data_IF_342561446851
#
_entry.id   IF_342561446851
#
_cell.length_a   1.000
_cell.length_b   1.000
_cell.length_c   1.000
_cell.angle_alpha   90.00
_cell.angle_beta   90.00
_cell.angle_gamma   90.00
#
_symmetry.space_group_name_H-M   'P 1'
#
loop_
_entity.id
_entity.type
_entity.pdbx_description
1 polymer ?
#
# COMPACT_ATOMS: atom_id res chain seq x y z
N UNK A 1 4.63 17.89 -7.14
CA UNK A 1 3.68 17.53 -8.09
C UNK A 1 2.55 17.33 -6.92
N UNK A 2 2.79 16.83 -5.66
CA UNK A 2 1.30 15.97 -5.35
C UNK A 2 0.49 17.09 -5.03
N UNK A 3 1.00 18.18 -4.02
CA UNK A 3 0.30 19.30 -3.28
C UNK A 3 -0.50 20.22 -5.06
N UNK A 4 0.04 20.11 -6.06
CA UNK A 4 -0.89 21.11 -7.22
C UNK A 4 -1.84 20.18 -8.05
N UNK A 5 -1.55 18.67 -7.34
CA UNK A 5 -2.69 17.69 -8.13
C UNK A 5 -3.61 17.84 -7.10
N UNK A 6 -3.43 18.04 -5.64
CA UNK A 6 -4.66 18.27 -4.83
C UNK A 6 -5.40 19.71 -4.77
N UNK A 7 -4.38 20.48 -5.09
CA UNK A 7 -5.19 21.94 -5.38
C UNK A 7 -6.07 21.68 -6.62
N UNK A 8 -5.60 20.87 -7.67
CA UNK A 8 -6.54 20.94 -8.58
C UNK A 8 -7.77 19.90 -8.25
N UNK A 9 -7.76 18.83 -7.52
CA UNK A 9 -8.77 18.07 -7.06
C UNK A 9 -9.90 18.87 -6.70
N UNK A 10 -9.19 19.99 -5.96
CA UNK A 10 -10.51 21.01 -4.90
C UNK A 10 -11.22 20.13 -3.58
N UNK A 11 -10.54 18.83 -3.12
CA UNK A 11 -11.35 18.22 -1.97
C UNK A 11 -11.48 19.53 -1.30
N UNK A 12 -12.65 19.27 -1.00
CA UNK A 12 -12.87 20.11 0.83
C UNK A 12 -12.84 19.25 1.99
N UNK A 13 -13.14 18.24 2.35
CA UNK A 13 -13.27 17.10 3.33
C UNK A 13 -12.39 15.93 3.08
N UNK A 14 -12.17 15.49 4.31
CA UNK A 14 -11.65 14.11 4.49
C UNK A 14 -11.95 13.05 3.34
N UNK A 15 -11.51 12.30 2.49
CA UNK A 15 -11.45 11.77 1.36
C UNK A 15 -10.77 10.40 1.26
N UNK A 16 -11.27 9.56 0.75
CA UNK A 16 -10.59 8.18 0.24
C UNK A 16 -10.14 8.35 -0.66
N UNK A 17 -8.69 8.31 -1.52
CA UNK A 17 -8.03 8.59 -2.33
C UNK A 17 -7.39 6.99 -2.54
N UNK A 18 -7.73 6.60 -3.76
CA UNK A 18 -6.76 5.84 -5.00
C UNK A 18 -5.29 6.95 -5.36
N UNK A 19 -4.17 6.14 -5.11
CA UNK A 19 -3.02 6.59 -5.82
C UNK A 19 -2.21 5.47 -6.49
N UNK A 20 -2.74 5.82 -7.80
CA UNK A 20 -2.42 4.64 -9.27
C UNK A 20 -0.57 5.42 -9.52
N UNK A 21 0.01 3.99 -9.20
CA UNK A 21 1.43 4.11 -9.52
C UNK A 21 2.28 4.98 -7.97
N UNK A 22 2.12 4.64 -6.98
CA UNK A 22 2.10 5.07 -5.58
C UNK A 22 3.76 4.87 -5.36
N UNK A 23 4.34 3.98 -5.94
CA UNK A 23 6.02 3.81 -5.97
C UNK A 23 6.13 3.19 -4.27
N UNK A 24 7.06 4.77 -4.10
CA UNK A 24 7.53 4.40 -2.80
C UNK A 24 6.71 5.10 -2.11
N UNK A 25 5.60 5.89 -2.18
CA UNK A 25 4.79 6.18 -1.33
C UNK A 25 4.69 7.73 -0.84
N UNK A 26 5.52 8.68 -1.28
CA UNK A 26 5.61 9.60 -1.54
C UNK A 26 4.91 10.85 -1.47
N UNK A 27 4.03 10.40 -2.69
CA UNK A 27 2.42 10.99 -2.72
C UNK A 27 1.70 10.71 -1.58
N UNK A 28 1.75 9.59 -1.19
CA UNK A 28 0.66 9.01 -0.32
C UNK A 28 0.85 9.34 0.98
N UNK A 29 2.14 10.07 1.14
CA UNK A 29 2.53 10.31 2.95
C UNK A 29 1.70 12.36 3.01
N UNK A 30 1.95 12.79 1.44
CA UNK A 30 1.25 14.05 1.61
C UNK A 30 -0.10 13.72 1.55
N UNK A 31 -0.70 13.06 1.02
CA UNK A 31 -2.43 12.54 1.44
C UNK A 31 -2.40 12.56 2.64
N UNK A 32 -1.65 12.15 3.42
CA UNK A 32 -2.08 11.75 5.08
C UNK A 32 -1.72 12.80 5.47
N UNK A 33 -0.68 13.52 5.05
CA UNK A 33 -0.26 15.02 5.84
C UNK A 33 -1.15 16.30 5.55
N UNK A 34 -2.02 15.93 4.60
CA UNK A 34 -2.62 17.00 4.42
C UNK A 34 -3.53 17.75 5.25
N UNK A 35 -3.41 18.85 5.80
CA UNK A 35 -4.25 19.38 7.39
C UNK A 35 -5.56 20.08 6.49
N UNK A 36 -6.81 19.77 8.03
CA UNK A 36 -8.15 20.02 7.66
C UNK A 36 -8.42 21.29 7.28
N UNK A 37 -7.66 22.58 6.86
CA UNK A 37 -7.99 23.52 6.56
C UNK A 37 -7.46 23.28 4.82
N UNK A 38 -7.04 22.65 4.14
CA UNK A 38 -6.71 21.98 3.26
C UNK A 38 -7.40 21.11 2.60
N UNK A 39 -8.55 20.13 3.51
CA UNK A 39 -9.77 19.00 2.75
C UNK A 39 -8.58 17.89 3.26
N UNK A 40 -8.42 17.73 4.39
CA UNK A 40 -7.16 16.71 4.69
C UNK A 40 -7.66 15.96 6.05
N UNK A 41 -6.89 15.52 6.82
CA UNK A 41 -6.43 14.64 6.21
C UNK A 41 -6.46 13.20 5.32
N UNK A 42 -5.98 12.62 3.98
CA UNK A 42 -6.95 12.07 3.43
C UNK A 42 -6.56 10.73 3.77
N UNK A 43 -6.92 9.49 3.82
CA UNK A 43 -7.03 7.95 3.47
C UNK A 43 -6.81 7.68 2.29
N UNK A 44 -5.70 6.72 2.39
CA UNK A 44 -5.33 6.59 0.58
C UNK A 44 -4.88 5.24 0.36
N UNK A 45 -5.27 4.44 -0.38
CA UNK A 45 -4.52 2.96 -1.11
C UNK A 45 -3.81 3.38 -2.39
N UNK A 46 -2.61 2.73 -2.17
CA UNK A 46 -1.64 3.19 -2.65
C UNK A 46 -1.62 1.78 -3.65
N UNK A 47 -1.88 1.75 -5.16
CA UNK A 47 -1.19 0.57 -6.71
C UNK A 47 -0.02 0.52 -6.88
N UNK A 48 0.97 -0.11 -7.20
CA UNK A 48 2.15 -0.25 -8.14
C UNK A 48 2.57 -1.54 -8.19
N UNK A 49 3.12 -1.17 -9.29
CA UNK A 49 3.18 -2.63 -10.39
C UNK A 49 4.67 -3.31 -9.83
N UNK A 50 5.66 -2.50 -9.27
CA UNK A 50 6.95 -2.65 -8.72
C UNK A 50 6.87 -3.06 -6.95
N UNK A 51 6.43 -4.76 -6.66
CA UNK A 51 7.18 -5.00 -5.62
C UNK A 51 8.48 -4.44 -4.97
N UNK A 52 9.46 -3.69 -5.59
CA UNK A 52 10.40 -3.10 -4.98
C UNK A 52 10.24 -2.43 -4.19
N UNK A 53 9.41 -1.11 -5.10
CA UNK A 53 9.05 0.31 -4.60
C UNK A 53 7.66 0.03 -3.48
N UNK A 54 7.14 -0.93 -3.33
CA UNK A 54 6.18 -0.89 -2.43
C UNK A 54 6.91 -1.56 -1.55
N UNK A 55 8.04 -2.42 -1.63
CA UNK A 55 9.18 -3.01 -0.27
C UNK A 55 9.47 -1.55 0.82
N UNK A 56 10.16 -0.65 -0.13
CA UNK A 56 10.35 0.40 0.27
C UNK A 56 9.59 1.72 1.02
N UNK A 57 7.94 1.27 0.03
CA UNK A 57 6.85 2.22 0.87
C UNK A 57 6.59 1.63 2.59
N UNK A 58 6.69 0.16 2.35
CA UNK A 58 6.72 -0.73 3.17
C UNK A 58 8.00 -0.54 4.91
N UNK A 59 9.03 -0.22 4.22
CA UNK A 59 9.93 0.64 5.19
C UNK A 59 9.85 1.29 5.90
N UNK A 60 9.78 2.71 4.96
CA UNK A 60 8.85 3.59 5.22
C UNK A 60 8.02 3.99 6.07
N UNK A 61 7.04 2.91 6.24
CA UNK A 61 6.46 2.92 7.50
C UNK A 61 4.74 3.80 7.43
N UNK A 62 4.48 3.87 5.77
CA UNK A 62 3.81 4.67 5.36
C UNK A 62 2.35 4.45 5.96
N UNK A 63 1.33 5.67 5.79
CA UNK A 63 0.26 5.37 6.41
C UNK A 63 -1.35 4.66 5.67
N UNK A 64 -0.98 4.79 4.33
CA UNK A 64 -1.38 3.88 3.26
C UNK A 64 -1.56 2.49 3.53
N UNK A 65 -2.78 1.63 2.54
CA UNK A 65 -3.05 0.48 2.11
C UNK A 65 -1.83 0.43 1.27
N UNK A 66 -1.07 -0.88 1.15
CA UNK A 66 -0.50 -0.74 -0.47
C UNK A 66 -1.21 -2.31 -1.23
N UNK A 67 -1.00 -1.88 -2.48
CA UNK A 67 -1.43 -2.67 -3.27
C UNK A 67 -0.73 -3.17 -4.65
N UNK A 68 -0.43 -4.87 -4.43
CA UNK A 68 0.50 -4.74 -6.24
C UNK A 68 -0.49 -5.07 -7.08
N UNK A 69 -0.42 -4.38 -8.37
CA UNK A 69 -1.15 -4.62 -9.04
C UNK A 69 -0.76 -3.70 -10.70
N UNK A 70 -0.95 -4.01 -11.53
CA UNK A 70 -0.60 -3.67 -12.76
C UNK A 70 -2.23 -2.50 -13.44
N UNK A 71 -1.64 -1.33 -13.66
CA UNK A 71 -2.87 -0.07 -14.04
C UNK A 71 -3.33 -0.38 -15.65
N UNK A 72 -2.78 -1.06 -15.98
CA UNK A 72 -3.15 -1.32 -17.17
C UNK A 72 -4.00 -2.89 -17.22
N UNK A 73 -4.56 -3.18 -16.02
CA UNK A 73 -5.49 -4.61 -15.92
C UNK A 73 -6.35 -3.71 -15.53
N UNK A 74 -6.52 -2.35 -14.64
CA UNK A 74 -7.75 -2.35 -14.07
C UNK A 74 -7.48 -2.00 -12.59
N UNK A 75 -8.34 -1.23 -12.36
CA UNK A 75 -8.58 -1.06 -10.47
C UNK A 75 -9.28 -2.28 -10.00
N UNK A 76 -8.89 -3.03 -9.04
CA UNK A 76 -9.73 -4.18 -8.80
C UNK A 76 -10.22 -3.89 -7.71
N UNK A 77 -10.85 -2.93 -7.30
CA UNK A 77 -12.00 -2.30 -6.68
C UNK A 77 -13.89 -2.04 -7.06
N UNK A 78 -14.73 -2.37 -6.36
CA UNK A 78 -15.73 -1.52 -6.90
C UNK A 78 -16.13 -0.19 -7.57
N UNK A 79 -17.14 -0.35 -8.24
CA UNK A 79 -17.41 1.17 -9.06
C UNK A 79 -17.55 1.92 -7.94
N UNK A 80 -17.13 3.11 -7.54
CA UNK A 80 -17.44 4.27 -6.60
C UNK A 80 -16.51 4.11 -4.92
N UNK A 81 -16.06 3.06 -4.93
CA UNK A 81 -15.15 2.82 -4.29
C UNK A 81 -14.39 4.08 -3.58
N UNK A 82 -13.89 5.23 -4.46
CA UNK A 82 -13.21 6.21 -3.85
C UNK A 82 -13.63 7.44 -4.47
N UNK A 83 -13.38 8.64 -3.90
CA UNK A 83 -13.55 10.02 -3.91
C UNK A 83 -13.01 10.40 -4.99
N UNK A 84 -11.64 10.16 -5.08
CA UNK A 84 -10.61 10.78 -5.78
C UNK A 84 -9.61 9.74 -6.19
N UNK A 85 -9.08 9.88 -7.19
CA UNK A 85 -7.80 9.40 -7.68
C UNK A 85 -6.82 10.65 -7.85
N UNK A 86 -5.49 9.71 -7.82
CA UNK A 86 -4.09 10.42 -8.32
C UNK A 86 -3.43 9.44 -8.26
N UNK A 87 -2.05 10.09 -9.54
CA UNK A 87 -1.09 9.22 -10.64
C UNK A 87 0.23 10.64 -10.53
N UNK A 88 0.85 10.50 -9.68
CA UNK A 88 1.86 11.57 -9.87
C UNK A 88 3.25 10.28 -10.42
N UNK A 89 3.17 10.77 -11.87
CA UNK A 89 4.46 10.49 -12.42
C UNK A 89 4.49 9.06 -13.21
N UNK A 90 3.40 8.38 -13.18
CA UNK A 90 3.08 6.91 -13.49
C UNK A 90 1.89 6.54 -14.49
N UNK A 91 0.64 7.27 -15.01
CA UNK A 91 0.05 6.97 -15.91
C UNK A 91 0.92 6.85 -17.62
N UNK A 92 2.07 7.82 -17.65
CA UNK A 92 2.34 7.60 -19.16
C UNK A 92 3.21 6.41 -19.40
N UNK A 93 3.20 5.22 -18.65
CA UNK A 93 3.74 4.43 -18.76
C UNK A 93 2.46 3.03 -19.40
N UNK A 94 1.35 3.82 -19.19
CA UNK A 94 -0.04 3.05 -19.88
C UNK A 94 0.63 3.08 -21.43
N UNK A 95 1.22 3.79 -22.15
CA UNK A 95 1.64 3.85 -23.30
C UNK A 95 3.28 3.23 -23.64
N UNK A 96 3.68 2.75 -22.75
CA UNK A 96 4.69 1.79 -22.89
C UNK A 96 3.73 0.33 -23.33
N UNK A 97 4.51 -0.31 -24.38
CA UNK A 97 4.11 -1.38 -25.00
C UNK A 97 4.82 -2.41 -25.07
N UNK A 98 5.78 -2.69 -23.75
CA UNK A 98 6.34 -3.84 -23.23
C UNK A 98 5.26 -4.59 -22.20
N UNK A 99 4.22 -5.33 -23.32
CA UNK A 99 3.77 -6.38 -23.03
C UNK A 99 4.12 -7.19 -21.72
N UNK A 100 3.40 -7.52 -21.27
CA UNK A 100 3.57 -8.68 -19.89
C UNK A 100 3.71 -10.00 -20.22
N UNK A 101 3.57 -9.73 -22.00
CA UNK A 101 3.53 -11.25 -22.80
C UNK A 101 4.92 -11.97 -22.46
N UNK A 102 6.08 -11.67 -21.88
CA UNK A 102 6.98 -12.01 -21.60
C UNK A 102 7.22 -13.19 -20.36
N UNK A 103 5.79 -12.90 -19.79
CA UNK A 103 5.80 -13.21 -17.95
C UNK A 103 5.41 -14.74 -17.96
N UNK A 104 4.44 -15.40 -19.38
CA UNK A 104 3.98 -16.64 -18.89
C UNK A 104 4.59 -17.84 -19.28
N UNK A 105 5.93 -17.25 -19.00
CA UNK A 105 6.88 -18.90 -18.94
C UNK A 105 7.81 -18.50 -17.74
N UNK A 106 7.41 -17.40 -16.57
CA UNK A 106 7.86 -17.29 -15.59
C UNK A 106 7.28 -18.05 -14.99
N UNK A 107 8.39 -19.38 -14.57
CA UNK A 107 8.31 -20.48 -13.08
C UNK A 107 8.30 -18.83 -12.11
N UNK A 108 7.42 -18.76 -10.86
CA UNK A 108 7.93 -18.18 -9.53
C UNK A 108 8.49 -18.86 -9.40
N UNK A 109 10.12 -18.88 -9.37
CA UNK A 109 10.98 -19.79 -8.43
C UNK A 109 11.06 -19.00 -7.64
N UNK A 110 10.47 -19.43 -6.23
CA UNK A 110 10.58 -18.64 -5.03
C UNK A 110 12.29 -19.35 -4.35
N UNK A 111 12.94 -17.89 -4.77
CA UNK A 111 14.43 -18.10 -4.13
C UNK A 111 14.66 -18.05 -2.64
N UNK A 112 13.70 -18.13 -2.08
CA UNK A 112 13.53 -18.60 -0.44
C UNK A 112 13.84 -19.92 0.03
N UNK A 113 14.55 -20.94 -1.66
CA UNK A 113 14.60 -22.20 -0.87
C UNK A 113 15.92 -22.32 -0.98
N UNK A 114 16.98 -22.03 -0.72
CA UNK A 114 18.40 -22.03 -1.06
C UNK A 114 19.10 -20.80 0.09
N UNK A 115 19.92 -21.18 0.64
CA UNK A 115 20.45 -20.31 1.82
C UNK A 115 20.32 -20.10 3.11
N UNK A 116 20.59 -21.14 3.88
CA UNK A 116 20.79 -20.64 5.24
C UNK A 116 22.32 -19.92 6.27
N UNK A 117 21.89 -18.59 5.90
CA UNK A 117 22.50 -17.89 6.56
C UNK A 117 21.69 -17.23 7.61
N UNK A 118 22.32 -17.23 9.20
CA UNK A 118 21.62 -16.45 9.50
C UNK A 118 21.71 -15.00 10.23
N UNK A 119 20.79 -14.53 9.48
CA UNK A 119 20.62 -12.75 9.03
C UNK A 119 19.35 -12.68 10.13
N UNK A 120 19.47 -11.20 10.86
CA UNK A 120 18.34 -10.65 11.36
C UNK A 120 17.32 -10.94 10.88
N UNK A 121 16.15 -11.83 11.63
CA UNK A 121 14.87 -12.56 11.12
C UNK A 121 14.08 -10.54 10.61
N UNK A 122 13.71 -10.70 9.36
CA UNK A 122 12.68 -10.23 8.30
C UNK A 122 11.42 -10.14 9.01
N UNK A 123 10.90 -9.34 9.65
CA UNK A 123 9.14 -8.89 9.61
C UNK A 123 8.72 -9.62 9.01
N UNK A 124 7.96 -10.86 8.56
CA UNK A 124 7.15 -10.99 7.75
C UNK A 124 5.70 -10.71 8.06
N UNK A 125 5.06 -10.29 6.84
CA UNK A 125 3.59 -10.12 7.07
C UNK A 125 2.70 -11.58 7.82
N UNK A 126 1.81 -10.85 8.48
CA UNK A 126 1.07 -12.23 8.94
C UNK A 126 1.55 -12.55 10.78
N UNK A 127 3.21 -12.37 10.77
CA UNK A 127 3.51 -12.44 12.00
C UNK A 127 3.32 -11.68 12.88
N UNK A 128 3.38 -12.57 14.13
CA UNK A 128 3.44 -11.34 15.85
C UNK A 128 3.82 -10.19 15.68
N UNK A 129 5.27 -9.83 15.63
CA UNK A 129 5.32 -8.60 15.37
C UNK A 129 5.14 -7.34 14.12
N UNK A 130 4.55 -8.15 13.05
CA UNK A 130 3.49 -7.68 12.41
C UNK A 130 2.59 -6.80 12.56
N UNK A 131 2.03 -8.07 13.00
CA UNK A 131 0.48 -7.43 13.69
C UNK A 131 0.68 -6.81 15.25
N UNK A 132 1.33 -6.77 15.76
CA UNK A 132 1.73 -6.07 16.82
C UNK A 132 1.82 -3.94 16.30
N UNK A 133 3.07 -4.07 15.50
CA UNK A 133 3.03 -2.62 14.90
C UNK A 133 2.16 -2.37 14.13
N UNK A 134 1.05 -2.98 13.52
CA UNK A 134 -0.02 -2.77 12.62
C UNK A 134 -0.92 -2.27 13.72
N UNK A 135 -1.18 -3.09 15.01
CA UNK A 135 -2.12 -2.56 16.01
C UNK A 135 -1.09 -1.45 16.43
N UNK A 136 -0.60 -1.24 16.73
CA UNK A 136 0.25 0.17 17.79
C UNK A 136 -0.02 1.17 16.45
N UNK A 137 0.14 1.09 15.30
CA UNK A 137 -0.17 2.17 13.92
C UNK A 137 -1.48 2.56 13.74
N UNK A 138 -2.60 1.45 14.19
CA UNK A 138 -3.77 1.88 13.80
C UNK A 138 -4.37 2.64 15.40
N UNK A 139 -3.88 2.48 16.47
CA UNK A 139 -3.97 3.51 17.50
C UNK A 139 -3.57 4.71 17.82
N UNK A 140 -1.88 4.90 16.81
CA UNK A 140 -1.69 6.14 16.46
C UNK A 140 -2.70 6.70 15.85
N UNK A 141 -3.06 5.90 14.75
CA UNK A 141 -4.22 6.43 14.02
C UNK A 141 -5.25 7.42 14.69
N UNK A 142 -5.40 7.05 16.04
CA UNK A 142 -6.97 7.20 16.91
C UNK A 142 -7.81 6.00 16.30
N UNK A 143 -7.86 5.21 15.73
CA UNK A 143 -8.57 4.08 15.35
C UNK A 143 -9.07 3.35 16.63
N UNK A 144 -10.47 2.40 16.77
CA UNK A 144 -10.55 1.59 18.10
C UNK A 144 -9.54 0.16 17.80
N UNK A 145 -9.22 -0.39 18.52
CA UNK A 145 -8.33 -1.26 17.92
C UNK A 145 -8.33 -2.42 19.04
N UNK A 146 -8.13 -3.39 18.65
CA UNK A 146 -8.96 -4.83 19.94
C UNK A 146 -7.25 -4.50 20.68
N UNK A 147 -7.22 -4.57 22.08
CA UNK A 147 -6.44 -4.99 22.90
C UNK A 147 -5.47 -6.10 22.07
N UNK A 148 -4.36 -6.09 22.43
CA UNK A 148 -3.52 -7.29 22.11
C UNK A 148 -3.50 -8.44 23.36
N UNK A 149 -3.74 -9.51 22.89
CA UNK A 149 -3.54 -10.68 23.88
C UNK A 149 -2.46 -11.52 23.43
N UNK A 150 -2.41 -12.76 24.55
CA UNK A 150 -1.86 -14.02 24.42
C UNK A 150 -1.75 -14.51 23.10
N UNK A 151 -2.99 -14.57 22.50
CA UNK A 151 -3.27 -15.07 21.50
C UNK A 151 -3.02 -14.94 19.84
N UNK A 152 -2.77 -13.29 20.31
CA UNK A 152 -1.92 -12.23 19.00
C UNK A 152 -0.99 -12.77 18.43
N UNK A 153 -1.57 -12.90 16.71
CA UNK A 153 -0.72 -13.49 15.69
C UNK A 153 -0.50 -15.17 16.22
N UNK A 154 -1.27 -16.12 16.55
CA UNK A 154 -1.01 -17.28 16.62
C UNK A 154 -1.83 -17.94 15.40
N UNK A 155 -1.64 -19.06 14.80
CA UNK A 155 -2.27 -19.62 13.52
C UNK A 155 -2.98 -20.43 14.23
N UNK A 156 -4.53 -19.76 13.85
CA UNK A 156 -6.51 -20.24 13.70
C UNK A 156 -5.85 -21.80 13.20
N UNK A 157 -6.08 -23.11 13.43
CA UNK A 157 -6.19 -24.00 13.30
C UNK A 157 -7.36 -24.45 11.99
N UNK A 158 -7.59 -25.21 10.94
CA UNK A 158 -8.47 -25.41 10.38
C UNK A 158 -9.57 -25.29 10.53
N UNK A 159 -11.01 -24.89 10.31
CA UNK A 159 -12.33 -25.41 10.90
C UNK A 159 -12.81 -26.39 9.90
N UNK A 160 -12.99 -27.32 10.36
CA UNK A 160 -14.07 -28.39 9.83
C UNK A 160 -15.52 -28.19 9.72
#
# INVERSE_FOLDING_TARGET
MTHRALSLLSLRTPSLILDIGCGSGLSGEILSLTPPSAGGPHIWIGMDISASMLDVALQRDVDGDLLLADMGQGVPVRAGAFDAAISISAIQWLCNAESSEGMSGVEVVDARRRGKEKGKREERKGGKAWILRKKEQMERKGKVVKASSKYTGRKRGPKF
#
